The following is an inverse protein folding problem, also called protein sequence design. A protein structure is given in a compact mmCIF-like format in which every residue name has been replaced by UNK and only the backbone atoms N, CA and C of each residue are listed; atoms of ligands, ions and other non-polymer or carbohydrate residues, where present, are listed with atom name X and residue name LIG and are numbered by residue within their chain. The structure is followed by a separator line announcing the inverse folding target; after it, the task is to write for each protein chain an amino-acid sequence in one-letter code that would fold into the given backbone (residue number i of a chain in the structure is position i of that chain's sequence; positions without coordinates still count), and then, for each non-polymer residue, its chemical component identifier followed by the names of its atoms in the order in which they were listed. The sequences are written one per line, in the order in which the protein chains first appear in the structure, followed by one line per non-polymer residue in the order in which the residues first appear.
data_IF_947850177735
#
_entry.id   IF_947850177735
#
_cell.length_a   1.000
_cell.length_b   1.000
_cell.length_c   1.000
_cell.angle_alpha   90.00
_cell.angle_beta   90.00
_cell.angle_gamma   90.00
#
_symmetry.space_group_name_H-M   'P 1'
#
loop_
_entity.id
_entity.type
_entity.pdbx_description
1 polymer ?
#
# COMPACT_ATOMS: atom_id res chain seq x y z
N UNK A 1 -3.10 13.92 -27.34
CA UNK A 1 -1.82 14.21 -26.82
C UNK A 1 -1.70 13.67 -25.38
N UNK A 2 -0.38 12.60 -24.90
CA UNK A 2 -0.54 12.34 -23.67
C UNK A 2 0.67 13.02 -23.23
N UNK A 3 0.89 13.94 -22.17
CA UNK A 3 2.07 14.26 -21.25
C UNK A 3 2.23 13.52 -20.14
N UNK A 4 3.44 13.09 -19.59
CA UNK A 4 3.78 12.45 -18.20
C UNK A 4 4.94 13.47 -18.26
N UNK A 5 4.38 13.50 -16.51
CA UNK A 5 5.97 14.17 -15.89
C UNK A 5 6.16 13.64 -14.68
N UNK A 6 6.97 13.58 -14.00
CA UNK A 6 7.88 12.48 -12.89
C UNK A 6 7.56 13.58 -11.93
N UNK A 7 7.37 13.36 -10.75
CA UNK A 7 7.77 14.33 -9.24
C UNK A 7 8.04 13.60 -8.49
N UNK A 8 8.97 14.03 -7.58
CA UNK A 8 10.19 13.03 -6.64
C UNK A 8 9.89 13.86 -5.49
N UNK A 9 9.52 13.09 -4.29
CA UNK A 9 9.03 13.94 -3.05
C UNK A 9 10.09 12.75 -2.51
N UNK A 10 11.26 13.52 -1.71
CA UNK A 10 12.32 13.35 -1.11
C UNK A 10 12.62 13.57 0.46
N UNK A 11 13.05 13.15 1.72
CA UNK A 11 13.14 13.78 2.53
C UNK A 11 14.94 13.59 2.75
N UNK A 12 15.48 14.23 3.55
CA UNK A 12 16.97 14.96 3.49
C UNK A 12 17.41 13.77 4.43
N UNK A 13 18.17 12.81 4.31
CA UNK A 13 18.75 11.53 4.65
C UNK A 13 19.28 12.08 6.03
N UNK A 14 19.77 13.28 6.18
CA UNK A 14 20.13 13.53 7.98
C UNK A 14 18.90 14.01 9.06
N UNK A 15 17.38 13.23 8.18
CA UNK A 15 16.42 13.13 8.98
C UNK A 15 16.07 11.95 9.29
N UNK A 16 17.39 10.62 8.92
CA UNK A 16 16.78 9.15 9.00
C UNK A 16 17.55 9.36 11.14
N UNK A 17 17.92 9.96 11.49
CA UNK A 17 17.96 10.04 13.22
C UNK A 17 16.67 10.30 13.56
N UNK A 18 15.97 10.82 13.28
CA UNK A 18 14.71 11.04 13.72
C UNK A 18 13.95 9.89 13.88
N UNK A 19 12.69 10.15 15.25
CA UNK A 19 11.70 9.04 15.06
C UNK A 19 10.77 9.04 13.68
N UNK A 20 10.31 7.65 13.11
CA UNK A 20 9.85 7.90 11.61
C UNK A 20 8.46 8.22 12.03
N UNK A 21 7.69 7.91 13.19
CA UNK A 21 6.32 9.01 13.56
C UNK A 21 6.48 10.18 13.52
N UNK A 22 7.80 11.36 14.21
CA UNK A 22 8.31 12.12 14.12
C UNK A 22 8.21 13.18 12.89
N UNK A 23 8.62 11.82 12.33
CA UNK A 23 9.38 12.72 10.50
C UNK A 23 8.07 12.15 9.75
N UNK A 24 7.17 11.26 9.84
CA UNK A 24 6.16 11.34 9.03
C UNK A 24 6.18 10.40 8.25
N UNK A 25 7.48 9.71 7.72
CA UNK A 25 7.18 8.71 6.72
C UNK A 25 8.53 7.39 7.26
N UNK A 26 8.84 6.85 6.44
CA UNK A 26 9.74 5.32 6.50
C UNK A 26 10.58 5.47 5.27
N UNK A 27 11.72 5.39 5.86
CA UNK A 27 12.95 4.70 4.24
C UNK A 27 12.62 3.62 4.37
N UNK A 28 13.24 3.02 3.01
CA UNK A 28 12.52 1.92 2.60
C UNK A 28 13.00 0.59 3.54
N UNK A 29 14.16 0.78 4.25
CA UNK A 29 15.10 -0.38 4.91
C UNK A 29 13.75 -0.21 6.27
N UNK A 30 13.65 0.85 6.75
CA UNK A 30 13.04 1.60 8.51
C UNK A 30 11.61 0.15 9.04
N UNK A 31 10.95 -0.19 8.07
CA UNK A 31 9.99 -0.71 8.41
C UNK A 31 9.87 -2.35 7.45
N UNK A 32 10.83 -3.25 8.12
CA UNK A 32 10.74 -4.44 7.02
C UNK A 32 9.27 -5.04 6.44
N UNK A 33 9.20 -5.83 5.46
CA UNK A 33 7.60 -6.22 4.99
C UNK A 33 7.84 -8.08 4.79
N UNK A 34 6.76 -8.68 4.82
CA UNK A 34 6.62 -10.53 4.92
C UNK A 34 7.27 -10.67 3.28
N UNK A 35 6.67 -10.41 2.38
CA UNK A 35 6.42 -10.36 1.25
C UNK A 35 6.65 -9.67 0.47
N UNK A 36 7.51 -8.37 0.50
CA UNK A 36 7.76 -7.16 0.07
C UNK A 36 9.52 -6.70 0.65
N UNK A 37 10.50 -6.89 -0.73
CA UNK A 37 12.00 -6.68 -0.26
C UNK A 37 12.13 -5.25 0.09
N UNK A 38 11.17 -4.55 -0.62
CA UNK A 38 11.47 -2.66 0.22
C UNK A 38 9.93 -2.17 0.73
N UNK A 39 9.97 -1.14 1.77
CA UNK A 39 9.14 -0.52 1.76
C UNK A 39 8.26 0.40 0.79
N UNK A 40 6.84 0.74 0.51
CA UNK A 40 6.27 1.57 0.24
C UNK A 40 5.14 1.47 1.31
N UNK A 41 4.40 2.48 0.98
CA UNK A 41 3.14 2.42 2.08
C UNK A 41 2.08 1.74 0.96
N UNK A 42 2.23 1.53 0.03
CA UNK A 42 1.22 0.90 -0.63
C UNK A 42 1.72 -0.91 -0.40
N UNK A 43 2.90 -1.26 -0.36
CA UNK A 43 3.41 -3.09 -0.28
C UNK A 43 3.01 -3.14 1.24
N UNK A 44 3.15 -1.69 2.09
CA UNK A 44 2.96 -2.08 3.56
C UNK A 44 1.41 -2.34 3.68
N UNK A 45 0.44 -1.82 3.30
CA UNK A 45 -0.65 -2.25 3.12
C UNK A 45 -1.77 -2.94 2.15
N UNK A 46 -0.60 -3.71 1.15
CA UNK A 46 -1.16 -5.21 0.60
C UNK A 46 -0.99 -5.78 1.71
N UNK A 47 -0.32 -6.15 2.68
CA UNK A 47 0.43 -7.03 4.18
C UNK A 47 -0.67 -6.52 4.57
N UNK A 48 -1.11 -5.71 4.82
CA UNK A 48 -1.96 -5.23 6.00
C UNK A 48 -3.40 -5.89 5.77
N UNK A 49 -3.83 -5.52 4.51
CA UNK A 49 -5.29 -6.38 3.71
C UNK A 49 -5.21 -7.10 3.54
N UNK A 50 -4.15 -8.30 3.36
CA UNK A 50 -4.19 -9.70 2.99
C UNK A 50 -3.56 -10.48 4.94
N UNK A 51 -3.31 -9.67 5.29
CA UNK A 51 -3.58 -10.64 7.19
C UNK A 51 -4.59 -9.89 7.75
N UNK A 52 -5.35 -9.10 7.64
CA UNK A 52 -6.70 -8.65 8.27
C UNK A 52 -7.54 -9.54 7.17
N UNK A 53 -7.73 -9.78 6.32
CA UNK A 53 -8.20 -10.77 4.89
C UNK A 53 -8.38 -12.02 5.58
N UNK A 54 -7.14 -12.46 5.66
CA UNK A 54 -7.00 -13.94 6.59
C UNK A 54 -7.74 -13.96 7.94
N UNK A 55 -7.27 -13.10 8.81
CA UNK A 55 -7.96 -13.59 9.89
C UNK A 55 -9.15 -13.01 10.49
N UNK A 56 -9.91 -12.23 9.30
CA UNK A 56 -11.32 -12.34 9.39
C UNK A 56 -12.11 -13.02 8.91
N UNK A 57 -11.96 -13.69 7.55
CA UNK A 57 -12.64 -14.49 6.22
C UNK A 57 -11.85 -15.80 6.41
N UNK A 58 -10.80 -15.89 6.78
CA UNK A 58 -9.69 -17.11 7.04
C UNK A 58 -9.27 -17.63 5.68
N UNK A 59 -9.30 -16.45 4.67
CA UNK A 59 -8.56 -16.75 3.59
C UNK A 59 -7.90 -15.27 2.52
N UNK A 60 -7.38 -15.31 1.75
CA UNK A 60 -6.84 -13.97 1.31
C UNK A 60 -7.04 -13.65 -0.03
N UNK A 61 -7.31 -12.06 -0.87
CA UNK A 61 -7.75 -12.61 -2.19
C UNK A 61 -6.77 -12.41 -3.25
N UNK A 62 -7.13 -13.18 -4.40
CA UNK A 62 -6.47 -13.94 -4.96
C UNK A 62 -4.90 -13.16 -5.85
N UNK A 63 -5.07 -11.23 -5.73
CA UNK A 63 -4.57 -10.56 -5.94
C UNK A 63 -3.41 -9.64 -4.81
N UNK A 64 -3.69 -10.61 -3.98
CA UNK A 64 -2.63 -9.86 -2.61
C UNK A 64 -1.48 -11.38 -2.23
N UNK A 65 -0.79 -10.37 -1.40
CA UNK A 65 0.35 -11.50 -0.88
C UNK A 65 0.00 -12.28 -0.29
N UNK A 66 0.98 -13.35 -0.09
CA UNK A 66 0.21 -14.37 0.93
C UNK A 66 1.05 -15.29 0.33
N UNK A 67 1.49 -16.32 1.21
CA UNK A 67 2.02 -18.05 1.60
C UNK A 67 1.21 -18.93 0.68
N UNK A 68 2.40 -19.73 -0.02
CA UNK A 68 1.48 -20.59 -1.18
C UNK A 68 0.13 -21.60 -0.22
N UNK A 69 0.03 -22.06 0.63
CA UNK A 69 -0.46 -22.89 1.78
C UNK A 69 -1.91 -21.94 2.38
N UNK A 70 -1.75 -20.58 2.01
CA UNK A 70 -3.12 -19.48 2.30
C UNK A 70 -3.91 -20.03 1.43
N UNK A 71 -4.89 -20.03 2.45
CA UNK A 71 -6.79 -20.23 1.35
C UNK A 71 -6.77 -18.74 0.33
N UNK A 72 -6.92 -19.41 -0.54
CA UNK A 72 -7.22 -17.81 -1.62
C UNK A 72 -9.32 -17.78 -1.52
N UNK A 73 -9.37 -16.63 -0.97
CA UNK A 73 -10.79 -16.34 -1.33
C UNK A 73 -11.72 -16.96 -2.59
N UNK A 74 -12.62 -17.44 -2.64
CA UNK A 74 -13.53 -17.73 -3.37
C UNK A 74 -15.02 -16.67 -3.69
N UNK A 75 -15.67 -16.80 -4.48
CA UNK A 75 -16.73 -15.83 -4.96
C UNK A 75 -17.89 -15.79 -3.45
N UNK A 76 -18.12 -16.59 -3.01
CA UNK A 76 -18.26 -17.49 -1.28
C UNK A 76 -18.27 -16.42 0.14
N UNK A 77 -16.83 -15.87 -0.02
CA UNK A 77 -16.16 -15.01 0.64
C UNK A 77 -15.93 -13.45 0.10
N UNK A 78 -16.81 -13.02 -0.60
CA UNK A 78 -16.35 -11.86 -1.28
C UNK A 78 -16.75 -10.38 0.30
N UNK A 79 -18.21 -10.99 -0.11
CA UNK A 79 -18.33 -9.34 0.66
C UNK A 79 -17.51 -9.22 2.38
N UNK A 80 -17.14 -10.55 2.38
CA UNK A 80 -16.12 -10.62 3.79
C UNK A 80 -14.42 -10.38 3.68
N UNK A 81 -14.13 -10.32 2.56
CA UNK A 81 -12.86 -9.86 2.58
C UNK A 81 -12.89 -8.70 1.69
N UNK A 82 -14.17 -8.30 0.78
CA UNK A 82 -14.41 -6.64 0.93
C UNK A 82 -14.62 -5.93 1.99
N UNK A 83 -15.22 -6.19 3.05
CA UNK A 83 -15.56 -5.43 4.29
C UNK A 83 -14.07 -5.83 4.96
N UNK A 84 -13.07 -6.86 4.78
CA UNK A 84 -12.05 -6.73 5.78
C UNK A 84 -10.77 -5.89 5.24
N UNK A 85 -11.09 -5.61 3.66
CA UNK A 85 -9.89 -4.58 2.65
C UNK A 85 -10.53 -3.51 3.66
N UNK A 86 -11.58 -2.59 3.76
CA UNK A 86 -12.15 -1.05 3.96
C UNK A 86 -11.87 -1.28 5.52
N UNK A 87 -11.83 -1.78 6.50
CA UNK A 87 -11.71 -2.23 8.00
C UNK A 87 -10.26 -2.22 7.74
N UNK A 88 -9.48 -2.32 6.92
CA UNK A 88 -7.52 -2.47 7.26
C UNK A 88 -6.89 -0.96 6.91
N UNK A 89 -7.80 -0.21 6.26
CA UNK A 89 -7.52 1.24 5.81
C UNK A 89 -8.64 2.44 7.01
N UNK A 90 -9.05 2.07 7.18
CA UNK A 90 -9.51 2.67 8.84
C UNK A 90 -8.80 3.22 9.74
N UNK A 91 -8.61 4.29 9.65
CA UNK A 91 -7.56 5.03 11.28
C UNK A 91 -7.57 4.27 12.36
N UNK A 92 -9.17 4.71 12.45
CA UNK A 92 -9.55 4.48 14.05
C UNK A 92 -9.41 2.85 14.39
N UNK A 93 -9.61 2.08 13.61
CA UNK A 93 -9.42 0.20 14.01
C UNK A 93 -8.19 -0.77 13.16
N UNK A 94 -7.64 0.52 12.10
CA UNK A 94 -6.16 -0.48 11.44
C UNK A 94 -5.11 -0.39 12.42
N UNK A 95 -4.35 -1.44 12.60
CA UNK A 95 -2.97 -0.98 13.40
C UNK A 95 -2.21 -1.31 12.45
N UNK A 96 -2.48 -1.29 11.29
CA UNK A 96 -1.40 -0.89 9.81
C UNK A 96 0.09 -0.27 10.14
N UNK A 97 -0.48 1.14 10.46
CA UNK A 97 1.20 1.93 10.92
C UNK A 97 1.77 2.06 9.38
N UNK A 98 0.97 2.31 8.42
CA UNK A 98 1.81 2.15 6.96
C UNK A 98 2.06 4.29 6.64
N UNK A 99 2.69 4.80 7.16
CA UNK A 99 3.42 5.87 6.93
C UNK A 99 3.95 6.22 5.39
N UNK A 100 3.56 7.07 4.85
CA UNK A 100 4.23 7.33 3.61
C UNK A 100 5.51 7.07 3.97
N UNK A 101 6.06 7.01 2.41
CA UNK A 101 7.77 7.00 2.28
C UNK A 101 8.48 7.76 1.85
N UNK A 102 9.29 8.21 2.52
CA UNK A 102 10.77 9.09 2.65
C UNK A 102 11.31 9.33 1.02
N UNK A 103 11.12 8.47 0.44
CA UNK A 103 11.38 8.09 -0.75
C UNK A 103 10.58 8.12 -1.89
N UNK A 104 8.86 9.22 -2.79
CA UNK A 104 8.95 8.18 -3.57
C UNK A 104 8.89 9.33 -5.29
N UNK A 105 8.12 8.57 -6.18
CA UNK A 105 8.18 9.04 -7.74
C UNK A 105 6.50 9.33 -8.17
N UNK A 106 6.20 10.15 -8.13
CA UNK A 106 4.56 9.99 -8.69
C UNK A 106 4.39 10.77 -10.24
N UNK A 107 3.45 10.21 -11.04
CA UNK A 107 4.09 10.58 -12.87
C UNK A 107 2.08 11.39 -12.88
N UNK A 108 2.59 12.80 -12.93
CA UNK A 108 1.32 13.13 -13.09
C UNK A 108 1.06 12.95 -15.32
N UNK A 109 0.21 12.74 -14.77
CA UNK A 109 -0.23 12.20 -17.23
C UNK A 109 -1.52 13.34 -17.05
N UNK A 110 -1.40 13.78 -18.43
CA UNK A 110 -2.04 14.99 -18.55
C UNK A 110 -2.78 14.42 -19.94
N UNK A 111 -3.88 14.31 -20.10
CA UNK A 111 -4.57 13.63 -21.59
C UNK A 111 -4.91 15.11 -22.61
N UNK A 112 -4.53 15.80 -23.64
CA UNK A 112 -5.40 16.81 -23.91
C UNK A 112 -5.69 15.37 -25.11
N UNK A 113 -7.66 15.76 -25.28
CA UNK A 113 -8.09 15.67 -26.73
C UNK A 113 -8.28 16.16 -27.55
N UNK A 114 -8.33 16.56 -28.60
CA UNK A 114 -8.76 17.23 -29.59
C UNK A 114 -10.01 16.68 -30.19
N UNK A 115 -10.63 17.88 -30.23
CA UNK A 115 -12.59 17.60 -31.23
C UNK A 115 -12.04 16.70 -32.44
N UNK A 116 -12.78 15.73 -32.56
CA UNK A 116 -13.34 15.11 -34.21
C UNK A 116 -14.18 15.99 -34.44
N UNK A 117 -13.26 16.80 -36.06
CA UNK A 117 -14.15 17.20 -36.90
C UNK A 117 -14.79 16.35 -37.65
#
# INVERSE_FOLDING_TARGET
MIKVVPEIKKTKEELRKWDPKLRGCYFEDERPLLFFKYYTERNCDLECESNTSLALCGCVPFYHPRYRKTPICGPANYECYMRSIAKSIEPDTSNCNCLPSCFETEYRISVTNFPKD
#
